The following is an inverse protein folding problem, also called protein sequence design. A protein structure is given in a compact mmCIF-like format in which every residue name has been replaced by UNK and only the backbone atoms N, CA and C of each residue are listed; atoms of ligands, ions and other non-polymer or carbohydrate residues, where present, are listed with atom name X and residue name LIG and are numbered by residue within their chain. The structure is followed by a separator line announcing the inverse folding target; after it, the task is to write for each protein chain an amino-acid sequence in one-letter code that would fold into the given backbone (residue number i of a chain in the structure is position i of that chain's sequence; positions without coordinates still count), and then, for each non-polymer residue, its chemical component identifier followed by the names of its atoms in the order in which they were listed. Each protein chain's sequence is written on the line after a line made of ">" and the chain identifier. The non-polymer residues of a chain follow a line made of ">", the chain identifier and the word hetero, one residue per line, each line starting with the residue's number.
data_IF_842676294172
#
_entry.id   IF_842676294172
#
_cell.length_a   1.000
_cell.length_b   1.000
_cell.length_c   1.000
_cell.angle_alpha   90.00
_cell.angle_beta   90.00
_cell.angle_gamma   90.00
#
_symmetry.space_group_name_H-M   'P 1'
#
loop_
_entity.id
_entity.type
_entity.pdbx_description
1 polymer ?
#
# COMPACT_ATOMS: atom_id res chain seq x y z
N UNK A 1 -26.81 54.77 -25.77
CA UNK A 1 -26.60 55.31 -24.48
C UNK A 1 -25.97 54.02 -23.93
N UNK A 2 -25.02 54.79 -23.07
CA UNK A 2 -23.44 53.84 -22.19
C UNK A 2 -23.89 52.79 -21.19
N UNK A 3 -23.80 51.19 -21.54
CA UNK A 3 -23.73 50.49 -20.36
C UNK A 3 -22.91 49.61 -20.37
N UNK A 4 -21.73 50.05 -19.81
CA UNK A 4 -20.75 49.51 -19.01
C UNK A 4 -20.49 48.12 -19.00
N UNK A 5 -18.72 47.88 -19.57
CA UNK A 5 -17.94 46.67 -18.93
C UNK A 5 -18.56 46.41 -17.64
N UNK A 6 -18.12 45.39 -17.27
CA UNK A 6 -17.72 44.45 -16.10
C UNK A 6 -18.31 43.01 -16.39
N UNK A 7 -17.40 41.87 -17.13
CA UNK A 7 -17.69 40.35 -16.83
C UNK A 7 -15.97 39.92 -16.29
N UNK A 8 -16.52 39.85 -15.25
CA UNK A 8 -15.68 38.89 -14.40
C UNK A 8 -14.48 38.15 -14.47
N UNK A 9 -13.68 38.79 -14.43
CA UNK A 9 -12.28 38.04 -14.33
C UNK A 9 -12.06 37.05 -13.07
N UNK A 10 -13.47 36.42 -12.63
CA UNK A 10 -13.12 36.02 -11.15
C UNK A 10 -13.59 34.43 -11.44
N UNK A 11 -12.78 33.68 -11.81
CA UNK A 11 -12.73 32.35 -12.22
C UNK A 11 -11.27 31.91 -12.56
N UNK A 12 -10.77 31.90 -11.31
CA UNK A 12 -9.19 31.10 -11.27
C UNK A 12 -8.31 31.28 -9.88
N UNK A 13 -8.81 32.03 -9.15
CA UNK A 13 -8.29 31.70 -7.99
C UNK A 13 -8.93 30.63 -6.57
N UNK A 14 -10.21 30.25 -7.22
CA UNK A 14 -11.06 29.51 -5.60
C UNK A 14 -10.22 28.41 -6.45
N UNK A 15 -9.69 27.70 -7.22
CA UNK A 15 -8.94 26.40 -7.36
C UNK A 15 -7.61 26.03 -6.47
N UNK A 16 -6.70 27.29 -6.43
CA UNK A 16 -5.15 27.52 -5.94
C UNK A 16 -5.16 27.07 -4.30
N UNK A 17 -6.54 27.82 -3.96
CA UNK A 17 -5.98 28.08 -2.51
C UNK A 17 -7.02 26.58 -1.78
N UNK A 18 -7.75 25.91 -2.54
CA UNK A 18 -8.07 24.65 -1.68
C UNK A 18 -7.24 23.38 -2.00
N UNK A 19 -6.59 23.68 -2.86
CA UNK A 19 -5.06 22.49 -3.27
C UNK A 19 -4.07 22.47 -2.60
N UNK A 20 -3.45 24.05 -2.19
CA UNK A 20 -2.34 24.59 -0.83
C UNK A 20 -2.84 24.10 0.20
N UNK A 21 -4.17 23.86 0.58
CA UNK A 21 -4.55 23.62 1.94
C UNK A 21 -5.00 22.36 2.30
N UNK A 22 -4.88 21.14 0.75
CA UNK A 22 -4.73 19.84 0.96
C UNK A 22 -3.60 19.24 1.20
N UNK A 23 -3.01 19.80 0.25
CA UNK A 23 -1.33 19.55 0.15
C UNK A 23 -0.84 19.50 1.44
N UNK A 24 -0.82 20.46 1.72
CA UNK A 24 -0.50 21.06 3.96
C UNK A 24 -1.28 20.12 4.45
N UNK A 25 -2.04 19.52 4.62
CA UNK A 25 -2.79 18.49 5.46
C UNK A 25 -1.99 17.53 5.35
N UNK A 26 -1.56 16.88 4.18
CA UNK A 26 -0.74 15.75 3.48
C UNK A 26 1.04 15.65 3.47
N UNK A 27 1.53 16.96 3.56
CA UNK A 27 2.83 17.11 3.87
C UNK A 27 4.02 16.41 4.74
N UNK A 28 3.13 16.09 5.67
CA UNK A 28 4.23 15.40 6.72
C UNK A 28 3.93 13.48 6.41
N UNK A 29 3.50 13.29 4.99
CA UNK A 29 3.44 11.26 4.63
C UNK A 29 4.64 12.13 3.67
N UNK A 30 5.47 11.48 3.95
CA UNK A 30 6.96 11.53 3.75
C UNK A 30 7.67 10.05 3.84
N UNK A 31 8.83 9.41 3.13
CA UNK A 31 9.48 8.52 3.99
C UNK A 31 10.42 8.72 4.81
N UNK A 32 10.34 7.89 5.72
CA UNK A 32 11.13 8.03 7.51
C UNK A 32 11.78 7.43 7.08
N UNK A 33 12.05 6.37 6.81
CA UNK A 33 13.22 5.51 6.65
C UNK A 33 14.84 6.48 5.78
N UNK A 34 16.07 6.05 6.77
CA UNK A 34 16.98 6.73 6.26
C UNK A 34 17.07 6.29 4.67
N UNK A 35 17.98 7.58 4.20
CA UNK A 35 18.63 7.14 2.58
C UNK A 35 19.15 6.29 2.03
N UNK A 36 20.23 5.81 3.51
CA UNK A 36 21.31 4.85 3.39
C UNK A 36 20.67 3.19 3.35
N UNK A 37 19.10 3.02 4.23
CA UNK A 37 18.65 1.75 3.97
C UNK A 37 17.81 2.25 2.44
N UNK A 38 17.45 2.92 2.09
CA UNK A 38 16.71 3.34 0.95
C UNK A 38 17.92 2.98 -0.70
N UNK A 39 18.81 3.03 -0.44
CA UNK A 39 20.15 3.17 -1.03
C UNK A 39 20.40 1.35 -1.59
N UNK A 40 20.46 0.91 -0.06
CA UNK A 40 20.29 -0.93 -0.22
C UNK A 40 19.25 -1.25 -0.42
N UNK A 41 18.28 -0.98 -0.19
CA UNK A 41 17.12 -1.75 -0.71
C UNK A 41 16.99 -1.57 -2.29
N UNK A 42 17.08 -0.40 -3.00
CA UNK A 42 17.27 -0.26 -4.49
C UNK A 42 18.80 -1.66 -5.31
N UNK A 43 19.65 -1.35 -3.92
CA UNK A 43 20.89 -2.24 -4.44
C UNK A 43 20.42 -3.50 -4.40
N UNK A 44 19.64 -4.00 -3.42
CA UNK A 44 19.07 -5.16 -3.19
C UNK A 44 18.09 -5.48 -4.60
N UNK A 45 17.52 -4.73 -5.31
CA UNK A 45 16.62 -4.61 -6.24
C UNK A 45 17.38 -5.32 -7.14
N UNK A 46 18.09 -4.64 -7.44
CA UNK A 46 19.32 -4.25 -8.90
C UNK A 46 19.86 -6.08 -8.82
N UNK A 47 20.56 -6.36 -7.42
CA UNK A 47 21.18 -7.80 -7.77
C UNK A 47 20.14 -8.85 -7.81
N UNK A 48 18.89 -8.23 -7.64
CA UNK A 48 18.21 -9.73 -7.63
C UNK A 48 17.52 -9.47 -9.06
N UNK A 49 17.23 -8.30 -9.31
CA UNK A 49 16.24 -8.48 -11.11
C UNK A 49 17.48 -8.28 -12.22
N UNK A 50 18.60 -8.27 -11.93
CA UNK A 50 20.29 -8.13 -12.44
C UNK A 50 21.11 -8.46 -12.13
N UNK A 51 21.05 -9.79 -11.93
CA UNK A 51 22.45 -10.60 -11.17
C UNK A 51 23.79 -10.61 -11.76
N UNK A 52 23.45 -10.41 -13.28
CA UNK A 52 24.90 -10.51 -14.09
C UNK A 52 25.37 -8.95 -14.33
N UNK A 53 24.88 -7.99 -14.41
CA UNK A 53 24.65 -6.56 -14.24
C UNK A 53 25.10 -5.20 -13.41
N UNK A 54 24.27 -5.85 -11.86
CA UNK A 54 24.49 -5.16 -10.85
C UNK A 54 25.49 -4.62 -10.54
N UNK A 55 26.55 -4.80 -10.78
CA UNK A 55 28.28 -4.28 -10.28
C UNK A 55 28.15 -2.62 -11.26
N UNK A 56 28.05 -1.95 -12.31
CA UNK A 56 27.59 -1.49 -13.33
C UNK A 56 27.41 -0.44 -12.59
N UNK A 57 25.94 -0.80 -11.36
CA UNK A 57 25.18 0.45 -11.12
C UNK A 57 25.08 1.29 -9.72
N UNK A 58 25.56 2.20 -9.31
CA UNK A 58 25.65 2.94 -8.50
C UNK A 58 24.32 3.84 -8.07
N UNK A 59 23.46 3.29 -6.61
CA UNK A 59 22.93 4.04 -6.34
C UNK A 59 23.43 5.10 -5.09
N UNK A 60 22.36 6.47 -5.40
CA UNK A 60 22.16 7.39 -4.24
C UNK A 60 21.00 7.98 -4.55
N UNK A 61 20.46 7.84 -2.85
CA UNK A 61 18.93 8.67 -2.51
C UNK A 61 19.57 9.75 -1.32
N UNK A 62 19.16 11.29 -2.38
CA UNK A 62 19.05 12.50 -1.55
C UNK A 62 17.66 12.97 -1.96
N UNK A 63 17.26 12.98 -0.32
CA UNK A 63 16.00 13.41 -0.26
C UNK A 63 15.78 15.66 -0.63
N UNK A 64 16.90 15.79 -0.87
CA UNK A 64 17.27 17.41 -1.41
C UNK A 64 17.17 17.93 -2.84
N UNK A 65 17.57 16.72 -3.49
CA UNK A 65 17.59 16.16 -5.12
C UNK A 65 15.96 16.96 -5.55
N UNK A 66 16.08 17.98 -6.34
CA UNK A 66 15.76 18.94 -7.37
C UNK A 66 14.46 19.47 -6.78
N UNK A 67 13.16 19.90 -7.66
CA UNK A 67 12.24 20.72 -6.72
C UNK A 67 11.59 20.34 -5.68
N UNK A 68 11.49 20.94 -4.56
CA UNK A 68 10.89 20.50 -3.40
C UNK A 68 9.71 20.31 -3.13
N UNK A 69 9.39 19.10 -2.91
CA UNK A 69 7.99 18.39 -2.89
C UNK A 69 7.39 17.43 -4.05
N UNK A 70 8.74 17.14 -4.78
CA UNK A 70 8.36 16.69 -6.05
C UNK A 70 9.64 15.35 -5.80
N UNK A 71 9.38 14.32 -6.42
CA UNK A 71 10.11 12.94 -6.39
C UNK A 71 10.74 13.19 -7.80
N UNK A 72 12.05 12.89 -7.79
CA UNK A 72 13.10 12.93 -9.24
C UNK A 72 14.01 12.48 -8.97
N UNK A 73 14.79 11.86 -10.07
CA UNK A 73 15.65 11.03 -10.43
C UNK A 73 16.46 11.47 -11.43
N UNK A 74 17.70 11.22 -11.64
CA UNK A 74 18.55 11.56 -11.95
C UNK A 74 19.42 9.67 -12.62
N UNK A 75 19.67 9.86 -14.26
CA UNK A 75 20.44 8.71 -14.72
C UNK A 75 21.85 9.28 -15.17
N UNK A 76 22.91 8.58 -14.75
CA UNK A 76 23.94 9.30 -15.52
C UNK A 76 25.24 7.89 -15.95
N UNK A 77 25.85 8.28 -17.17
CA UNK A 77 26.52 7.12 -16.88
C UNK A 77 28.06 7.80 -16.92
N UNK A 78 28.83 7.42 -15.69
CA UNK A 78 29.94 8.23 -15.94
C UNK A 78 31.26 7.74 -16.85
N UNK A 79 32.30 8.84 -17.28
CA UNK A 79 33.50 8.42 -18.03
C UNK A 79 34.16 7.06 -17.73
N UNK A 80 33.78 6.56 -16.57
CA UNK A 80 34.36 5.48 -15.96
C UNK A 80 33.47 4.15 -16.36
N UNK A 81 32.40 4.21 -16.89
CA UNK A 81 31.52 2.94 -17.32
C UNK A 81 30.33 2.78 -16.56
N UNK A 82 30.36 2.94 -15.38
CA UNK A 82 29.13 3.32 -14.43
C UNK A 82 28.18 3.67 -14.41
N UNK A 83 26.59 3.60 -14.23
CA UNK A 83 25.12 4.08 -14.61
C UNK A 83 25.01 4.52 -13.08
N UNK A 84 25.06 5.74 -12.73
CA UNK A 84 24.77 6.14 -11.65
C UNK A 84 23.54 6.77 -11.44
N UNK A 85 22.70 6.59 -10.15
CA UNK A 85 21.05 7.06 -10.09
C UNK A 85 21.51 6.97 -9.36
N UNK A 86 20.44 8.51 -9.45
CA UNK A 86 20.62 9.94 -8.18
C UNK A 86 19.17 9.55 -8.13
N UNK A 87 18.25 9.14 -7.04
CA UNK A 87 16.81 9.48 -6.82
C UNK A 87 16.52 10.41 -5.21
N UNK A 88 15.10 10.72 -5.09
CA UNK A 88 14.67 11.78 -3.84
C UNK A 88 14.51 10.25 -2.66
N UNK A 89 13.78 9.57 -3.25
CA UNK A 89 13.56 8.34 -2.46
C UNK A 89 14.08 7.33 -3.66
N UNK A 90 14.03 6.02 -2.55
CA UNK A 90 14.38 4.43 -3.20
C UNK A 90 13.18 4.03 -4.59
N UNK A 91 12.21 4.76 -4.16
CA UNK A 91 10.96 4.44 -5.14
C UNK A 91 11.64 5.14 -7.01
N UNK A 92 12.00 6.40 -6.49
CA UNK A 92 12.58 7.61 -7.48
C UNK A 92 13.71 6.98 -8.21
N UNK A 93 14.78 6.66 -7.25
CA UNK A 93 16.00 5.72 -7.89
C UNK A 93 15.25 4.39 -9.01
N UNK A 94 14.75 3.53 -7.92
CA UNK A 94 14.28 2.30 -8.54
C UNK A 94 13.28 2.84 -10.46
N UNK A 95 12.95 3.91 -10.28
CA UNK A 95 12.24 4.47 -11.32
C UNK A 95 12.83 4.79 -12.21
N UNK A 96 13.99 5.31 -12.13
CA UNK A 96 15.29 6.11 -12.83
C UNK A 96 15.83 4.49 -13.63
N UNK A 97 15.94 3.72 -12.51
CA UNK A 97 16.56 2.15 -13.40
C UNK A 97 15.80 1.66 -14.34
N UNK A 98 14.60 1.98 -14.40
CA UNK A 98 13.10 1.25 -15.32
C UNK A 98 13.27 2.07 -16.16
N UNK A 99 13.53 3.29 -16.08
CA UNK A 99 13.63 4.44 -16.84
C UNK A 99 14.56 3.97 -17.91
N UNK A 100 15.96 3.51 -17.41
CA UNK A 100 16.89 3.49 -18.15
C UNK A 100 16.68 1.85 -19.24
N UNK A 101 16.28 0.97 -18.25
CA UNK A 101 16.86 0.11 -18.55
C UNK A 101 15.48 -0.42 -20.03
N UNK A 102 14.36 0.23 -19.84
CA UNK A 102 13.44 0.26 -21.45
C UNK A 102 13.58 1.08 -21.79
N UNK A 103 14.07 2.59 -21.64
CA UNK A 103 14.33 2.95 -23.10
C UNK A 103 15.32 3.39 -23.44
N UNK A 104 16.65 2.85 -23.05
CA UNK A 104 18.30 2.72 -23.20
C UNK A 104 18.90 1.31 -23.70
N UNK A 105 18.13 0.19 -22.77
CA UNK A 105 18.79 -1.02 -23.03
C UNK A 105 17.90 -2.02 -23.07
N UNK A 106 16.76 -1.43 -24.01
CA UNK A 106 15.45 -2.46 -24.28
C UNK A 106 15.17 -3.35 -23.62
N UNK A 107 15.54 -3.35 -22.35
CA UNK A 107 14.21 -4.92 -21.30
C UNK A 107 13.50 -4.22 -20.91
N UNK A 108 12.82 -5.60 -20.84
CA UNK A 108 11.61 -5.33 -19.74
C UNK A 108 11.37 -6.04 -19.02
N UNK A 109 10.95 -5.27 -17.59
CA UNK A 109 10.30 -6.23 -16.35
C UNK A 109 9.02 -6.29 -16.19
N UNK A 110 8.29 -6.96 -16.25
CA UNK A 110 6.59 -7.77 -15.86
C UNK A 110 6.87 -9.12 -14.88
N UNK A 111 5.38 -8.86 -14.59
CA UNK A 111 5.15 -10.18 -13.38
C UNK A 111 5.32 -11.30 -13.94
N UNK A 112 4.96 -11.67 -15.35
CA UNK A 112 5.23 -13.11 -16.02
C UNK A 112 7.29 -13.11 -16.47
N UNK A 113 7.32 -12.06 -17.44
CA UNK A 113 8.38 -11.75 -18.24
C UNK A 113 9.17 -10.66 -17.29
N UNK A 114 10.35 -11.47 -17.61
CA UNK A 114 12.17 -10.40 -17.70
C UNK A 114 12.75 -10.88 -18.15
N UNK A 115 13.28 -9.97 -18.88
CA UNK A 115 14.63 -9.68 -19.99
C UNK A 115 15.83 -9.38 -18.91
N UNK A 116 15.93 -9.27 -18.17
CA UNK A 116 16.67 -8.78 -17.15
C UNK A 116 18.33 -9.58 -17.68
N UNK A 117 18.28 -10.10 -18.09
CA UNK A 117 19.41 -11.25 -18.24
C UNK A 117 19.84 -10.72 -19.59
N UNK A 118 19.39 -9.95 -20.28
CA UNK A 118 20.14 -9.65 -21.58
C UNK A 118 20.31 -7.82 -21.48
N UNK A 119 20.91 -7.44 -20.58
CA UNK A 119 21.82 -6.29 -20.78
C UNK A 119 22.55 -6.78 -21.89
N UNK A 120 22.22 -5.05 -22.79
CA UNK A 120 23.71 -4.85 -23.68
C UNK A 120 25.10 -5.16 -22.89
N UNK A 121 26.30 -5.42 -23.34
CA UNK A 121 27.67 -6.04 -22.92
C UNK A 121 28.42 -4.20 -22.90
N UNK A 122 27.96 -3.27 -23.50
CA UNK A 122 28.02 -1.96 -23.38
C UNK A 122 27.02 -1.17 -22.79
N UNK A 123 26.57 -0.78 -21.88
CA UNK A 123 25.59 -0.20 -21.52
C UNK A 123 25.67 1.10 -22.05
N UNK A 124 24.23 1.52 -22.24
CA UNK A 124 24.24 2.84 -23.31
C UNK A 124 24.67 3.77 -23.13
N UNK A 125 24.66 4.88 -23.23
CA UNK A 125 25.03 6.46 -22.90
C UNK A 125 23.81 6.92 -22.43
N UNK A 126 23.88 7.74 -21.06
CA UNK A 126 22.73 8.70 -21.04
C UNK A 126 23.01 9.74 -19.92
N UNK A 127 22.37 10.70 -19.83
CA UNK A 127 22.35 12.01 -18.79
C UNK A 127 21.07 12.57 -18.81
N UNK A 128 20.56 12.22 -17.97
CA UNK A 128 18.93 12.94 -18.17
C UNK A 128 18.26 13.06 -16.58
N UNK A 129 17.72 13.73 -15.75
CA UNK A 129 17.01 14.51 -14.80
C UNK A 129 15.77 14.35 -15.27
N UNK A 130 15.07 13.45 -14.59
CA UNK A 130 13.25 13.54 -14.76
C UNK A 130 12.32 13.98 -13.23
N UNK A 131 11.67 15.10 -13.65
CA UNK A 131 10.27 14.87 -12.11
C UNK A 131 9.47 14.78 -12.03
N UNK A 132 8.99 13.92 -11.41
CA UNK A 132 7.61 13.07 -11.05
C UNK A 132 6.44 13.93 -11.18
N UNK A 133 5.38 13.75 -11.89
CA UNK A 133 4.48 14.88 -12.06
C UNK A 133 3.41 15.03 -10.80
N UNK A 134 3.34 13.42 -10.57
CA UNK A 134 2.21 13.44 -9.30
C UNK A 134 2.87 12.99 -7.72
N UNK A 135 2.49 13.18 -6.26
CA UNK A 135 3.21 13.08 -5.35
C UNK A 135 2.64 11.69 -5.19
N UNK A 136 1.90 10.94 -5.27
CA UNK A 136 1.02 9.76 -4.67
C UNK A 136 0.68 8.77 -6.39
N UNK A 137 1.77 7.89 -6.34
CA UNK A 137 1.07 6.49 -7.59
C UNK A 137 0.68 5.43 -6.35
N UNK A 138 -0.41 5.72 -6.68
CA UNK A 138 -1.23 4.44 -5.83
C UNK A 138 -1.57 3.28 -6.65
N UNK A 139 -1.40 1.99 -6.44
CA UNK A 139 -1.28 0.82 -6.85
C UNK A 139 -2.16 -0.20 -5.47
N UNK A 140 -2.94 -1.21 -6.53
CA UNK A 140 -4.26 -2.36 -5.56
C UNK A 140 -5.39 -1.41 -5.36
N UNK A 141 -6.55 -2.99 -6.04
CA UNK A 141 -7.95 -2.91 -5.61
C UNK A 141 -7.54 -4.19 -4.03
N UNK A 142 -9.07 -3.34 -3.09
CA UNK A 142 -9.16 -4.47 -1.85
C UNK A 142 -9.22 -5.70 -2.70
N UNK A 143 -9.89 -5.76 -3.70
CA UNK A 143 -10.56 -7.13 -4.40
C UNK A 143 -9.07 -8.15 -4.65
N UNK A 144 -8.01 -7.37 -5.52
CA UNK A 144 -6.85 -8.18 -5.51
C UNK A 144 -6.25 -8.92 -4.68
N UNK A 145 -6.72 -8.42 -3.18
CA UNK A 145 -6.19 -9.63 -2.02
C UNK A 145 -6.57 -10.83 -2.53
N UNK A 146 -7.82 -10.88 -2.79
CA UNK A 146 -8.57 -12.46 -3.09
C UNK A 146 -8.63 -13.07 -3.83
N UNK A 147 -8.22 -12.22 -5.20
CA UNK A 147 -8.38 -12.76 -6.15
C UNK A 147 -6.73 -13.25 -6.69
N UNK A 148 -5.85 -12.66 -6.31
CA UNK A 148 -4.96 -12.41 -6.78
C UNK A 148 -3.54 -13.05 -5.73
N UNK A 149 -3.72 -12.31 -4.57
CA UNK A 149 -2.65 -12.40 -3.88
C UNK A 149 -2.78 -13.44 -2.61
N UNK A 150 -3.90 -14.20 -2.50
CA UNK A 150 -4.41 -14.73 -1.10
C UNK A 150 -3.52 -15.93 -1.10
N UNK A 151 -2.92 -16.73 -1.74
CA UNK A 151 -1.89 -17.50 -1.90
C UNK A 151 -0.81 -17.32 -1.78
N UNK A 152 0.01 -16.12 -1.87
CA UNK A 152 1.42 -16.08 -2.75
C UNK A 152 2.31 -16.01 -0.65
N UNK A 153 3.12 -16.49 -1.38
CA UNK A 153 4.80 -16.16 0.12
C UNK A 153 4.90 -15.06 -0.13
N UNK A 154 6.52 -15.03 0.61
CA UNK A 154 7.80 -13.74 0.73
C UNK A 154 7.86 -13.81 -0.67
N UNK A 155 8.32 -14.76 -1.04
CA UNK A 155 8.84 -14.52 -2.51
C UNK A 155 8.39 -14.41 -3.96
N UNK A 156 6.98 -14.37 -3.83
CA UNK A 156 6.46 -14.00 -4.38
C UNK A 156 6.13 -12.08 -4.39
N UNK A 157 5.45 -12.02 -2.57
CA UNK A 157 5.61 -10.55 -2.33
C UNK A 157 6.75 -9.45 -2.50
N UNK A 158 8.43 -10.60 -2.58
CA UNK A 158 9.37 -9.78 -2.65
C UNK A 158 9.52 -9.50 -4.02
N UNK A 159 9.26 -10.26 -5.11
CA UNK A 159 9.29 -9.69 -6.73
C UNK A 159 8.44 -8.77 -6.83
N UNK A 160 6.97 -8.91 -5.94
CA UNK A 160 5.95 -7.94 -6.64
C UNK A 160 6.49 -6.47 -6.03
N UNK A 161 6.71 -6.34 -4.82
CA UNK A 161 7.37 -4.95 -4.23
C UNK A 161 8.39 -4.46 -4.62
N UNK A 162 9.46 -5.11 -5.47
CA UNK A 162 10.64 -4.50 -6.49
C UNK A 162 9.39 -4.32 -7.98
N UNK A 163 8.91 -4.71 -8.00
CA UNK A 163 8.34 -4.31 -9.35
C UNK A 163 7.44 -3.34 -9.37
N UNK A 164 6.82 -2.86 -8.10
CA UNK A 164 6.23 -1.70 -7.58
C UNK A 164 7.01 -0.43 -7.75
N UNK A 165 8.75 -0.77 -6.94
CA UNK A 165 9.22 0.32 -6.98
C UNK A 165 9.79 0.68 -8.33
N UNK A 166 10.12 -0.28 -9.51
CA UNK A 166 10.73 0.01 -10.58
C UNK A 166 9.18 0.87 -11.33
N UNK A 167 8.69 0.10 -11.31
CA UNK A 167 7.30 1.16 -11.83
C UNK A 167 6.45 2.21 -11.30
N UNK A 168 7.47 2.84 -10.04
CA UNK A 168 7.22 4.09 -9.46
C UNK A 168 5.79 4.27 -8.30
N UNK A 169 5.43 3.30 -7.83
CA UNK A 169 4.38 2.96 -6.96
C UNK A 169 4.75 3.65 -5.65
N UNK A 170 4.60 4.64 -4.84
CA UNK A 170 4.60 4.95 -3.52
C UNK A 170 3.72 4.69 -2.44
N UNK A 171 2.43 4.57 -3.05
CA UNK A 171 1.22 4.66 -2.26
C UNK A 171 0.44 3.38 -2.42
N UNK A 172 0.46 2.47 -1.41
CA UNK A 172 0.03 1.02 -1.14
C UNK A 172 -0.91 0.38 -0.67
N UNK A 173 -1.94 -0.50 -0.97
CA UNK A 173 -2.60 -0.60 0.30
C UNK A 173 -1.93 -2.16 1.05
N UNK A 174 -1.75 -1.94 2.01
CA UNK A 174 -0.89 -3.35 3.22
C UNK A 174 -1.80 -3.79 4.33
N UNK A 175 -3.09 -4.82 3.91
CA UNK A 175 -4.07 -5.56 4.12
C UNK A 175 -3.94 -6.87 5.21
N UNK A 176 -2.93 -7.44 4.51
CA UNK A 176 -2.19 -9.13 4.86
C UNK A 176 -2.32 -9.61 6.32
N UNK A 177 -3.04 -10.38 6.68
CA UNK A 177 -3.26 -10.25 7.96
C UNK A 177 -4.02 -9.21 9.48
N UNK A 178 -4.99 -8.44 8.79
CA UNK A 178 -5.88 -7.77 9.70
C UNK A 178 -6.99 -8.76 10.42
N UNK A 179 -7.21 -9.93 9.90
CA UNK A 179 -8.09 -10.74 10.73
C UNK A 179 -7.34 -11.00 11.94
N UNK A 180 -6.25 -11.29 12.25
CA UNK A 180 -5.47 -11.87 12.78
C UNK A 180 -5.56 -10.63 14.43
N UNK A 181 -5.58 -9.28 13.83
CA UNK A 181 -5.93 -8.04 14.36
C UNK A 181 -6.96 -7.61 14.71
N UNK A 182 -8.17 -8.43 13.36
CA UNK A 182 -9.69 -8.37 14.31
C UNK A 182 -10.05 -9.36 15.45
N UNK A 183 -9.52 -10.71 14.93
CA UNK A 183 -9.75 -11.86 16.22
C UNK A 183 -9.52 -11.36 17.59
N UNK A 184 -8.04 -10.30 17.96
CA UNK A 184 -7.73 -10.28 18.99
C UNK A 184 -8.62 -9.24 19.58
N UNK A 185 -8.72 -7.93 18.82
CA UNK A 185 -10.21 -7.17 18.90
C UNK A 185 -11.16 -7.74 19.55
N UNK A 186 -11.64 -8.47 18.51
CA UNK A 186 -13.13 -8.81 19.27
C UNK A 186 -12.93 -9.43 20.05
N UNK A 187 -12.09 -10.65 20.93
CA UNK A 187 -12.05 -11.04 21.77
C UNK A 187 -11.66 -9.99 23.08
N UNK A 188 -11.49 -8.65 23.39
CA UNK A 188 -11.16 -7.88 24.32
C UNK A 188 -12.72 -7.10 24.06
N UNK A 189 -14.03 -7.46 23.20
CA UNK A 189 -15.16 -7.39 23.41
C UNK A 189 -16.14 -8.54 23.68
N UNK A 190 -15.58 -9.49 24.39
CA UNK A 190 -16.27 -10.72 25.01
C UNK A 190 -16.70 -11.88 23.44
N UNK A 191 -16.32 -11.66 22.33
CA UNK A 191 -16.85 -12.63 21.22
C UNK A 191 -16.20 -13.77 21.14
N UNK A 192 -16.66 -15.32 21.43
CA UNK A 192 -15.66 -16.25 21.42
C UNK A 192 -15.51 -16.58 20.17
N UNK A 193 -14.22 -17.69 20.26
CA UNK A 193 -13.70 -18.29 18.85
C UNK A 193 -14.88 -18.43 18.15
N UNK A 194 -15.52 -19.13 18.57
CA UNK A 194 -17.11 -19.53 17.83
C UNK A 194 -17.76 -18.23 16.90
N UNK A 195 -17.77 -17.40 17.81
CA UNK A 195 -18.64 -16.06 17.07
C UNK A 195 -17.87 -15.22 16.00
N UNK A 196 -16.30 -16.00 16.30
CA UNK A 196 -15.43 -15.02 15.14
C UNK A 196 -15.40 -15.97 13.97
N UNK A 197 -14.92 -17.36 14.10
CA UNK A 197 -15.22 -18.64 13.41
C UNK A 197 -16.58 -18.11 12.24
N UNK A 198 -17.68 -18.04 12.72
CA UNK A 198 -18.95 -17.69 12.12
C UNK A 198 -18.72 -16.43 10.94
N UNK A 199 -18.19 -15.62 11.40
CA UNK A 199 -17.94 -14.21 11.05
C UNK A 199 -16.61 -14.30 10.06
N UNK A 200 -15.53 -14.80 9.94
CA UNK A 200 -14.54 -14.67 8.89
C UNK A 200 -15.19 -15.60 8.07
N UNK A 201 -14.99 -15.24 6.06
CA UNK A 201 -15.09 -16.13 5.47
C UNK A 201 -13.51 -16.58 5.57
N UNK A 202 -13.41 -17.90 4.10
CA UNK A 202 -12.32 -18.58 4.00
C UNK A 202 -11.84 -17.50 3.05
N UNK A 203 -9.93 -17.46 2.98
CA UNK A 203 -8.86 -17.03 2.48
C UNK A 203 -9.51 -16.38 1.56
N UNK A 204 -10.10 -17.00 0.39
CA UNK A 204 -9.94 -16.65 -1.06
C UNK A 204 -11.09 -15.08 -0.88
N UNK A 205 -12.44 -14.98 0.05
CA UNK A 205 -12.51 -13.98 0.15
C UNK A 205 -13.03 -12.92 1.01
N UNK A 206 -11.69 -12.66 1.63
CA UNK A 206 -11.79 -11.80 2.64
C UNK A 206 -11.72 -10.55 2.31
N UNK A 207 -11.48 -9.82 0.92
CA UNK A 207 -12.13 -8.83 0.37
C UNK A 207 -13.21 -8.19 0.69
N UNK A 208 -14.29 -9.13 0.46
CA UNK A 208 -15.65 -8.64 1.01
C UNK A 208 -16.11 -9.06 1.63
N UNK A 209 -15.36 -9.67 2.72
CA UNK A 209 -15.40 -9.82 4.59
C UNK A 209 -15.26 -8.14 5.00
N UNK A 210 -14.07 -7.81 4.40
CA UNK A 210 -13.50 -6.94 4.81
C UNK A 210 -14.32 -5.42 4.54
N UNK A 211 -14.86 -5.44 3.25
CA UNK A 211 -16.35 -4.59 2.81
C UNK A 211 -17.39 -4.56 3.90
N UNK A 212 -17.51 -5.69 4.51
CA UNK A 212 -18.79 -5.72 5.26
C UNK A 212 -20.11 -6.14 4.10
N UNK A 213 -19.50 -6.98 2.96
CA UNK A 213 -20.60 -7.52 2.05
C UNK A 213 -21.10 -9.07 2.94
N UNK A 214 -20.27 -9.46 3.39
CA UNK A 214 -20.51 -11.00 3.70
C UNK A 214 -19.50 -11.55 4.54
N UNK A 215 -20.24 -12.94 5.42
CA UNK A 215 -19.35 -13.91 6.21
C UNK A 215 -18.80 -15.04 6.38
N UNK A 216 -18.52 -15.68 7.41
CA UNK A 216 -18.40 -16.78 7.37
C UNK A 216 -18.44 -17.97 6.02
N UNK A 217 -19.01 -17.69 4.74
CA UNK A 217 -18.62 -18.39 3.13
C UNK A 217 -16.72 -18.73 3.25
N UNK A 218 -17.12 -20.21 3.25
CA UNK A 218 -15.26 -21.13 2.71
C UNK A 218 -14.53 -21.05 4.14
N UNK A 219 -14.93 -20.05 5.45
CA UNK A 219 -14.38 -20.75 6.57
C UNK A 219 -14.61 -21.66 7.37
N UNK A 220 -13.98 -22.05 8.59
CA UNK A 220 -13.17 -20.88 9.47
C UNK A 220 -12.14 -20.36 8.70
N UNK A 221 -11.51 -19.72 9.39
CA UNK A 221 -9.52 -19.10 9.65
C UNK A 221 -9.28 -19.95 10.50
N UNK A 222 -7.93 -20.83 10.14
CA UNK A 222 -7.06 -21.80 11.26
C UNK A 222 -6.25 -20.76 11.68
N UNK A 223 -5.93 -20.89 12.71
CA UNK A 223 -4.68 -20.06 13.50
C UNK A 223 -3.28 -19.94 12.69
N UNK A 224 -3.18 -20.95 12.28
CA UNK A 224 -1.76 -21.08 10.83
C UNK A 224 -1.97 -20.51 9.98
N UNK A 225 -3.06 -20.07 9.65
CA UNK A 225 -3.30 -18.88 8.71
C UNK A 225 -2.58 -17.39 9.24
N UNK A 226 -3.73 -17.12 10.29
CA UNK A 226 -3.30 -15.88 11.73
C UNK A 226 -1.88 -15.69 11.71
N UNK A 227 -0.71 -16.91 12.13
CA UNK A 227 0.28 -16.49 12.39
C UNK A 227 1.22 -16.24 10.91
N UNK A 228 0.84 -17.00 9.64
CA UNK A 228 1.55 -17.14 8.51
C UNK A 228 1.12 -15.26 7.68
N UNK A 229 -0.10 -15.14 8.12
CA UNK A 229 -0.14 -13.66 7.64
C UNK A 229 0.23 -12.56 8.71
N UNK A 230 0.14 -12.76 9.56
CA UNK A 230 1.11 -11.55 10.38
C UNK A 230 2.42 -11.48 10.41
N UNK A 231 3.29 -12.42 9.37
CA UNK A 231 4.82 -12.78 9.61
C UNK A 231 4.55 -12.32 7.87
N UNK A 232 4.23 -12.80 7.30
CA UNK A 232 4.38 -12.10 5.87
C UNK A 232 4.20 -10.48 6.12
N UNK A 233 2.87 -10.19 6.44
CA UNK A 233 2.83 -8.86 6.48
C UNK A 233 3.66 -8.04 6.81
N UNK A 234 4.33 -8.32 8.23
CA UNK A 234 5.77 -7.49 8.37
C UNK A 234 7.04 -7.43 7.58
N UNK A 235 7.08 -8.67 6.48
CA UNK A 235 8.49 -8.72 6.02
C UNK A 235 7.83 -7.69 4.46
N UNK A 236 6.12 -7.67 4.10
CA UNK A 236 5.96 -6.93 3.11
C UNK A 236 6.26 -5.50 3.57
N UNK A 237 5.77 -5.14 4.65
CA UNK A 237 5.90 -3.61 5.38
C UNK A 237 7.58 -3.04 5.62
N UNK A 238 8.37 -3.84 6.41
CA UNK A 238 9.61 -3.94 6.13
C UNK A 238 10.43 -3.63 4.72
N UNK A 239 9.95 -4.34 3.70
CA UNK A 239 10.14 -4.22 2.39
C UNK A 239 9.44 -2.70 2.00
N UNK A 240 8.23 -2.62 1.53
CA UNK A 240 7.72 -1.41 1.27
C UNK A 240 8.62 0.10 1.84
N UNK A 241 8.53 0.24 3.00
CA UNK A 241 9.47 1.28 4.46
C UNK A 241 10.65 1.36 3.50
N UNK A 242 11.51 0.42 3.17
CA UNK A 242 13.10 0.03 2.74
C UNK A 242 13.05 1.18 1.23
N UNK A 243 12.09 0.97 0.80
CA UNK A 243 11.74 1.78 -0.69
C UNK A 243 11.69 2.91 -0.09
N UNK A 244 10.97 3.48 0.89
CA UNK A 244 10.00 4.95 0.95
C UNK A 244 8.55 4.87 0.55
N UNK A 245 8.34 3.12 0.31
CA UNK A 245 6.72 2.74 0.03
C UNK A 245 6.28 3.59 1.31
N UNK A 246 4.79 4.49 0.67
CA UNK A 246 3.84 4.14 2.23
C UNK A 246 2.40 3.78 2.17
N UNK A 247 3.13 2.63 3.30
CA UNK A 247 1.90 1.53 3.33
C UNK A 247 0.29 2.09 3.93
N UNK A 248 -0.87 2.08 3.21
CA UNK A 248 -2.41 2.15 3.62
C UNK A 248 -2.80 1.12 4.17
N UNK A 249 -2.71 1.39 5.68
CA UNK A 249 -3.28 0.02 6.48
C UNK A 249 -4.98 0.25 6.65
N UNK A 250 -5.28 -0.93 7.46
CA UNK A 250 -6.75 -0.79 7.45
C UNK A 250 -7.23 -0.08 8.66
N UNK A 251 -8.45 0.40 8.76
CA UNK A 251 -9.56 1.08 9.81
C UNK A 251 -10.40 0.15 10.16
N UNK A 252 -10.96 0.77 11.30
CA UNK A 252 -12.37 0.38 11.22
C UNK A 252 -13.77 1.51 11.31
N UNK A 253 -14.76 0.56 10.15
CA UNK A 253 -15.44 1.24 9.14
C UNK A 253 -16.94 0.82 9.39
N UNK A 254 -17.25 0.55 10.68
CA UNK A 254 -18.41 0.51 11.54
C UNK A 254 -18.88 -0.98 11.42
N UNK A 255 -18.30 -2.06 9.89
CA UNK A 255 -19.16 -3.38 10.36
C UNK A 255 -18.38 -4.08 11.44
N UNK A 256 -19.71 -5.04 11.58
CA UNK A 256 -19.65 -6.08 13.25
C UNK A 256 -19.77 -7.46 12.45
N UNK A 257 -19.40 -7.97 13.37
CA UNK A 257 -19.98 -9.69 13.55
C UNK A 257 -21.30 -9.56 14.27
N UNK A 258 -22.38 -11.04 13.76
CA UNK A 258 -23.47 -10.19 14.39
C UNK A 258 -23.67 -10.45 15.88
N UNK A 259 -22.58 -11.48 16.75
CA UNK A 259 -22.43 -11.68 17.56
C UNK A 259 -22.49 -10.50 18.63
N UNK A 260 -22.48 -9.31 18.26
CA UNK A 260 -22.12 -8.14 18.82
C UNK A 260 -23.71 -7.46 19.31
N UNK A 261 -24.68 -8.00 18.52
CA UNK A 261 -26.08 -7.60 18.39
C UNK A 261 -26.44 -8.71 19.63
N UNK A 262 -26.13 -9.66 19.86
CA UNK A 262 -25.95 -10.86 21.44
C UNK A 262 -25.10 -10.17 22.27
N UNK A 263 -24.33 -9.47 21.96
CA UNK A 263 -23.77 -9.02 23.34
C UNK A 263 -23.66 -7.88 24.10
N UNK A 264 -24.32 -6.65 22.76
CA UNK A 264 -24.71 -5.32 22.82
C UNK A 264 -25.70 -4.76 22.64
N UNK A 265 -27.29 -5.65 23.21
CA UNK A 265 -28.17 -5.76 22.23
C UNK A 265 -28.34 -4.32 22.69
N UNK A 266 -28.71 -3.52 22.95
CA UNK A 266 -28.92 -1.76 23.67
C UNK A 266 -27.94 -1.11 22.34
N UNK A 267 -27.02 -1.32 22.09
CA UNK A 267 -26.65 -0.93 20.74
C UNK A 267 -27.44 -0.65 19.59
N UNK A 268 -27.10 0.52 18.98
CA UNK A 268 -27.68 0.87 17.79
C UNK A 268 -27.15 0.57 16.25
N UNK A 269 -27.63 -0.61 15.67
CA UNK A 269 -26.69 -1.29 15.06
C UNK A 269 -27.94 -1.64 13.58
N UNK A 270 -27.49 -1.82 12.54
CA UNK A 270 -28.49 -1.63 11.70
C UNK A 270 -27.86 -2.84 10.89
N UNK A 271 -28.63 -3.76 10.74
CA UNK A 271 -28.47 -5.24 9.92
C UNK A 271 -28.50 -5.09 8.42
N UNK A 272 -27.54 -5.34 7.74
CA UNK A 272 -27.16 -4.86 6.08
C UNK A 272 -27.99 -5.45 5.62
N UNK A 273 -28.32 -5.14 4.30
CA UNK A 273 -28.75 -6.39 3.20
C UNK A 273 -28.21 -7.08 2.51
N UNK A 274 -28.61 -7.61 1.98
CA UNK A 274 -28.49 -9.10 1.27
C UNK A 274 -27.31 -8.50 0.49
N UNK A 275 -26.01 -8.67 -0.13
CA UNK A 275 -25.54 -8.54 -1.10
C UNK A 275 -25.01 -9.68 -1.88
N UNK A 276 -25.70 -9.27 -3.61
CA UNK A 276 -25.20 -10.49 -4.17
C UNK A 276 -26.00 -11.59 -3.89
N UNK A 277 -27.27 -12.04 -3.51
CA UNK A 277 -28.43 -12.64 -2.85
C UNK A 277 -27.43 -14.21 -1.87
N UNK A 278 -26.92 -13.62 -1.70
CA UNK A 278 -25.92 -14.47 -0.41
C UNK A 278 -27.00 -15.16 0.82
N UNK A 279 -27.39 -16.11 0.98
CA UNK A 279 -28.16 -16.32 1.95
C UNK A 279 -27.78 -15.98 3.12
N UNK A 280 -28.49 -15.40 4.58
CA UNK A 280 -28.48 -15.10 5.54
C UNK A 280 -27.11 -15.88 6.26
N UNK A 281 -27.19 -16.99 6.11
CA UNK A 281 -25.81 -18.00 6.44
C UNK A 281 -24.85 -16.99 6.31
N UNK A 282 -24.80 -16.23 4.85
CA UNK A 282 -23.31 -15.61 4.63
C UNK A 282 -23.40 -14.28 4.40
N UNK A 283 -24.49 -13.80 4.53
CA UNK A 283 -24.69 -12.32 4.52
C UNK A 283 -25.12 -12.45 6.45
N UNK A 284 -25.23 -10.97 7.15
CA UNK A 284 -25.33 -9.93 6.49
C UNK A 284 -24.99 -9.21 7.62
N UNK A 285 -23.51 -8.47 7.98
CA UNK A 285 -23.18 -8.16 9.45
C UNK A 285 -23.66 -6.72 9.96
N UNK A 286 -23.46 -6.53 10.54
CA UNK A 286 -24.45 -5.20 11.48
C UNK A 286 -23.16 -4.24 11.10
N UNK A 287 -23.82 -3.12 11.07
CA UNK A 287 -23.36 -1.81 10.73
C UNK A 287 -23.85 -1.10 12.18
N UNK A 288 -22.51 -0.42 12.91
CA UNK A 288 -23.04 0.23 14.41
C UNK A 288 -22.67 2.12 14.08
N UNK A 289 -24.17 2.43 14.37
CA UNK A 289 -24.22 3.71 14.23
C UNK A 289 -23.10 4.52 14.62
N UNK A 290 -22.37 5.44 13.95
CA UNK A 290 -21.28 6.37 14.31
C UNK A 290 -21.39 7.07 15.19
N UNK A 291 -22.49 7.47 15.67
CA UNK A 291 -22.80 8.40 17.21
C UNK A 291 -22.49 7.78 18.21
N UNK A 292 -22.51 6.03 18.51
CA UNK A 292 -22.38 5.01 19.39
C UNK A 292 -20.93 5.18 20.34
N UNK A 293 -20.94 5.42 21.34
CA UNK A 293 -19.70 5.29 22.17
C UNK A 293 -18.78 4.07 22.02
N UNK A 294 -19.75 3.18 21.63
CA UNK A 294 -19.22 1.59 21.03
C UNK A 294 -18.03 1.65 19.98
N UNK A 295 -18.07 2.66 18.89
CA UNK A 295 -18.37 2.83 17.80
C UNK A 295 -16.30 3.13 18.02
N UNK A 296 -16.09 4.51 18.46
CA UNK A 296 -14.82 5.04 19.18
C UNK A 296 -13.96 4.14 20.12
N UNK A 297 -14.75 3.40 20.85
CA UNK A 297 -14.38 2.57 21.63
C UNK A 297 -13.42 0.97 20.75
N UNK A 298 -14.60 0.80 20.04
CA UNK A 298 -13.46 -0.47 18.92
C UNK A 298 -12.63 0.03 18.24
N UNK A 299 -13.04 1.17 17.11
CA UNK A 299 -12.10 1.72 16.31
C UNK A 299 -10.56 2.09 17.24
N UNK A 300 -10.55 2.49 18.19
CA UNK A 300 -9.34 2.92 19.28
C UNK A 300 -8.97 1.17 19.63
N UNK A 301 -9.53 0.48 19.90
CA UNK A 301 -8.85 -1.13 20.10
C UNK A 301 -8.46 -1.88 18.91
N UNK A 302 -9.38 -1.37 17.74
CA UNK A 302 -8.57 -2.01 16.94
C UNK A 302 -7.06 -1.20 16.50
N UNK A 303 -6.87 0.00 16.18
CA UNK A 303 -6.13 0.99 16.12
C UNK A 303 -4.62 0.97 17.08
N UNK A 304 -5.07 0.22 18.21
CA UNK A 304 -3.97 0.05 19.28
C UNK A 304 -3.68 -1.08 19.03
N UNK A 305 -4.13 -2.46 18.35
CA UNK A 305 -3.53 -3.55 18.25
C UNK A 305 -2.72 -3.17 16.55
N UNK A 306 -3.36 -2.46 15.77
CA UNK A 306 -2.38 -2.55 14.36
C UNK A 306 -0.83 -1.85 14.67
N UNK A 307 -1.33 -0.99 15.94
CA UNK A 307 0.45 0.16 16.05
C UNK A 307 0.80 -0.93 16.99
N UNK A 308 0.71 -1.79 17.75
CA UNK A 308 1.25 -2.54 19.12
C UNK A 308 2.87 -3.22 18.03
N UNK A 309 4.01 -2.83 18.96
CA UNK A 309 4.87 -3.84 18.36
C UNK A 309 5.13 -5.05 18.40
N UNK A 310 4.78 -6.02 18.71
CA UNK A 310 4.80 -6.96 18.49
C UNK A 310 3.68 -7.67 17.10
N UNK A 311 2.35 -6.64 16.98
CA UNK A 311 1.75 -5.88 15.59
C UNK A 311 2.55 -5.89 14.43
N UNK A 312 3.63 -4.68 14.90
CA UNK A 312 3.47 -3.43 14.54
C UNK A 312 4.01 -3.57 13.04
N UNK A 313 3.33 -2.71 12.05
CA UNK A 313 4.00 -2.11 10.72
C UNK A 313 4.38 -0.98 11.41
N UNK A 314 5.58 -0.82 11.69
CA UNK A 314 6.37 0.58 12.72
C UNK A 314 6.40 1.52 11.76
N UNK A 315 5.60 2.37 12.34
CA UNK A 315 4.78 3.97 11.81
C UNK A 315 6.10 4.97 11.20
#
# INVERSE_FOLDING_TARGET
>A
MYLKCVFLALFLFVSHIAADDFEETLSHLKPKTTSKTQEDAVLGLIKRSIPNGYKFFLVKVDPNFGPSGKETFQVQKSTTGFVKIVGTTGVAAATGLNYYLKYYCNVQISWEFSQANYLPQNLPEIDVTITLNDRFRYYQNVCTTSYSFVWWQWEDWEKHIDWMALNSFNLILASTGQEAIWERTYKKFNLTQEDVDEHFTGPAFLSWLRMGNMRGWGGPLSSAWHERSIKLQKQILTRMRSFGMLAVLPAFAGHLPRAFKRIYPEAKMTKMDAWNDFNDTYCCPYLLEPTEALFIRIGEAFMKEVCRKKCAMPV
#
